data_IF_275659844450
#
_entry.id   IF_275659844450
#
_cell.length_a   1.000
_cell.length_b   1.000
_cell.length_c   1.000
_cell.angle_alpha   90.00
_cell.angle_beta   90.00
_cell.angle_gamma   90.00
#
_symmetry.space_group_name_H-M   'P 1'
#
loop_
_entity.id
_entity.type
_entity.pdbx_description
1 polymer ?
#
# COMPACT_ATOMS: atom_id res chain seq x y z
N UNK A 1 0.50 -1.81 -20.41
CA UNK A 1 1.07 -1.92 -18.68
C UNK A 1 0.77 -1.15 -17.89
N UNK A 2 0.83 -1.52 -16.57
CA UNK A 2 0.00 -1.60 -15.63
C UNK A 2 1.00 -1.33 -14.35
N UNK A 3 0.84 -0.37 -13.28
CA UNK A 3 1.61 -0.27 -11.95
C UNK A 3 0.46 -0.99 -10.78
N UNK A 4 1.00 -1.82 -9.93
CA UNK A 4 0.69 -1.98 -8.77
C UNK A 4 1.46 -1.76 -7.35
N UNK A 5 1.23 -1.06 -6.51
CA UNK A 5 1.24 -0.26 -5.47
C UNK A 5 0.69 -1.30 -4.09
N UNK A 6 1.74 -2.06 -3.60
CA UNK A 6 0.84 -2.49 -2.39
C UNK A 6 1.54 -2.06 -0.98
N UNK A 7 0.41 -1.44 -0.59
CA UNK A 7 0.53 -0.80 1.21
C UNK A 7 0.40 -1.68 2.31
N UNK A 8 1.54 -1.65 3.18
CA UNK A 8 1.34 -2.24 4.23
C UNK A 8 0.12 -1.82 5.53
N UNK A 9 0.08 -2.75 6.49
CA UNK A 9 -1.06 -1.95 7.35
C UNK A 9 -1.06 -2.95 8.36
N UNK A 10 -1.37 -1.91 9.36
CA UNK A 10 -1.25 -2.85 10.89
C UNK A 10 -0.01 -3.59 11.22
N UNK A 11 1.55 -2.91 11.40
CA UNK A 11 2.69 -3.58 11.32
C UNK A 11 2.66 -4.04 12.91
N UNK A 12 3.74 -4.92 12.74
CA UNK A 12 4.22 -6.08 14.24
C UNK A 12 5.82 -6.01 14.19
N UNK A 13 6.27 -6.03 15.37
CA UNK A 13 7.45 -6.24 15.65
C UNK A 13 8.19 -7.72 14.96
N UNK A 14 6.87 -8.71 15.69
CA UNK A 14 7.73 -9.88 15.70
C UNK A 14 6.37 -10.52 14.27
N UNK A 15 6.79 -10.96 13.40
CA UNK A 15 6.53 -12.28 12.25
C UNK A 15 5.64 -10.90 11.55
N UNK A 16 4.68 -11.45 10.80
CA UNK A 16 3.45 -10.48 9.94
C UNK A 16 2.40 -10.28 10.34
N UNK A 17 1.93 -9.54 10.29
CA UNK A 17 0.17 -9.24 10.69
C UNK A 17 -0.40 -9.94 9.82
N UNK A 18 -1.41 -9.73 10.48
CA UNK A 18 -2.72 -10.99 9.42
C UNK A 18 -3.25 -9.71 8.46
N UNK A 19 -3.46 -8.72 8.49
CA UNK A 19 -3.73 -7.55 7.76
C UNK A 19 -2.41 -7.55 6.78
N UNK A 20 -1.36 -7.81 6.74
CA UNK A 20 -0.57 -7.63 5.73
C UNK A 20 -0.47 -9.06 4.93
N UNK A 21 -0.66 -9.88 5.56
CA UNK A 21 -1.03 -11.51 4.77
C UNK A 21 -2.31 -11.80 3.67
N UNK A 22 -3.15 -10.77 4.40
CA UNK A 22 -4.36 -10.72 3.63
C UNK A 22 -4.10 -9.64 2.05
N UNK A 23 -3.55 -8.64 2.57
CA UNK A 23 -3.36 -7.24 1.86
C UNK A 23 -2.50 -8.12 0.44
N UNK A 24 -1.13 -9.32 0.82
CA UNK A 24 -0.15 -9.90 -0.27
C UNK A 24 -1.17 -10.85 -0.97
N UNK A 25 -2.10 -11.64 -0.08
CA UNK A 25 -3.02 -12.35 -0.82
C UNK A 25 -3.49 -11.83 -1.60
N UNK A 26 -4.19 -10.85 -1.70
CA UNK A 26 -5.13 -9.75 -2.19
C UNK A 26 -4.05 -9.18 -3.61
N UNK A 27 -3.25 -8.72 -3.72
CA UNK A 27 -2.00 -8.58 -4.55
C UNK A 27 -1.78 -9.22 -5.48
N UNK A 28 -1.39 -10.46 -4.73
CA UNK A 28 -0.84 -11.49 -5.98
C UNK A 28 -2.45 -11.81 -6.76
N UNK A 29 -3.30 -11.99 -6.24
CA UNK A 29 -4.64 -12.24 -6.95
C UNK A 29 -4.70 -11.08 -8.50
N UNK A 30 -4.81 -10.31 -7.87
CA UNK A 30 -4.79 -8.81 -8.69
C UNK A 30 -3.97 -9.25 -9.89
N UNK A 31 -2.51 -9.35 -9.40
CA UNK A 31 -1.33 -9.20 -10.65
C UNK A 31 -1.50 -10.77 -11.39
N UNK A 32 -2.12 -11.60 -10.72
CA UNK A 32 -2.05 -13.06 -11.87
C UNK A 32 -3.23 -12.74 -12.56
N UNK A 33 -4.59 -11.90 -11.73
CA UNK A 33 -5.62 -11.66 -12.87
C UNK A 33 -5.11 -10.48 -13.94
N UNK A 34 -4.67 -10.20 -13.59
CA UNK A 34 -4.27 -8.78 -14.84
C UNK A 34 -3.04 -9.53 -15.63
N UNK A 35 -2.12 -10.34 -15.32
CA UNK A 35 -1.10 -11.01 -16.20
C UNK A 35 -1.65 -11.99 -17.43
N UNK A 36 -3.04 -13.35 -16.70
CA UNK A 36 -3.82 -13.68 -17.30
C UNK A 36 -4.49 -12.75 -18.30
N UNK A 37 -4.78 -11.92 -18.29
CA UNK A 37 -5.33 -10.66 -19.23
C UNK A 37 -4.39 -10.36 -20.49
N UNK A 38 -2.84 -10.84 -20.21
CA UNK A 38 -2.13 -9.89 -21.22
C UNK A 38 -1.73 -9.09 -21.23
N UNK A 39 -1.86 -8.56 -19.44
CA UNK A 39 -0.96 -6.76 -19.71
C UNK A 39 0.51 -7.12 -18.51
N UNK A 40 1.36 -6.49 -18.59
CA UNK A 40 2.36 -6.07 -17.80
C UNK A 40 2.29 -5.64 -17.03
N UNK A 41 2.69 -6.58 -15.98
CA UNK A 41 2.54 -5.58 -14.35
C UNK A 41 3.75 -5.48 -13.89
N UNK A 42 3.79 -4.04 -12.84
CA UNK A 42 5.14 -3.87 -12.67
C UNK A 42 4.61 -3.49 -11.08
N UNK A 43 5.24 -4.30 -10.26
CA UNK A 43 4.72 -4.38 -8.83
C UNK A 43 5.72 -3.90 -7.70
N UNK A 44 4.96 -2.69 -7.07
CA UNK A 44 5.69 -2.16 -5.99
C UNK A 44 5.16 -2.01 -4.76
N UNK A 45 6.18 -2.77 -3.79
CA UNK A 45 5.26 -2.97 -2.37
C UNK A 45 6.37 -2.68 -0.85
N UNK A 46 5.66 -2.15 -0.40
CA UNK A 46 6.50 -1.63 0.84
C UNK A 46 6.84 -3.09 1.74
N UNK A 47 8.01 -2.96 2.39
CA UNK A 47 8.79 -3.84 2.76
C UNK A 47 8.05 -5.22 3.43
N UNK A 48 6.95 -5.38 4.56
CA UNK A 48 6.65 -6.22 5.09
C UNK A 48 5.61 -6.59 4.29
N UNK A 49 4.72 -5.90 3.42
CA UNK A 49 3.55 -6.92 2.53
C UNK A 49 4.83 -7.79 1.28
N UNK A 50 6.09 -7.10 0.73
CA UNK A 50 6.87 -7.43 -0.24
C UNK A 50 7.34 -8.72 0.38
N UNK A 51 7.79 -9.03 1.65
CA UNK A 51 8.10 -10.45 2.14
C UNK A 51 7.15 -11.31 1.85
N UNK A 52 6.12 -11.29 2.22
CA UNK A 52 5.07 -12.09 2.16
C UNK A 52 4.88 -12.65 1.22
N UNK A 53 4.59 -11.41 0.01
CA UNK A 53 4.25 -11.64 -1.28
C UNK A 53 5.46 -12.59 -2.03
N UNK A 54 6.75 -12.19 -2.01
CA UNK A 54 8.22 -13.14 -1.96
C UNK A 54 7.83 -14.32 -1.33
N UNK A 55 7.86 -15.04 -0.32
CA UNK A 55 7.30 -16.18 0.53
C UNK A 55 6.29 -17.06 -0.58
N UNK A 56 4.79 -16.45 -0.74
CA UNK A 56 4.02 -16.60 -1.46
C UNK A 56 4.87 -16.94 -2.73
N UNK A 57 5.90 -16.64 -3.35
CA UNK A 57 5.84 -16.64 -4.67
C UNK A 57 6.04 -15.50 -5.98
N UNK A 58 5.41 -14.65 -5.83
CA UNK A 58 5.78 -13.40 -6.52
C UNK A 58 6.50 -12.34 -5.94
N UNK A 59 7.13 -11.89 -7.56
CA UNK A 59 8.24 -10.97 -7.15
C UNK A 59 7.69 -9.52 -6.91
N UNK A 60 8.71 -8.99 -6.25
CA UNK A 60 7.74 -7.32 -6.74
C UNK A 60 9.33 -6.76 -7.36
N UNK A 61 8.86 -5.84 -7.90
CA UNK A 61 10.22 -4.61 -8.75
C UNK A 61 11.00 -3.96 -8.04
N UNK A 62 9.87 -3.57 -7.13
CA UNK A 62 11.12 -2.65 -6.10
C UNK A 62 9.91 -2.49 -4.51
N UNK A 63 10.79 -3.27 -3.76
CA UNK A 63 10.71 -3.25 -2.36
C UNK A 63 10.94 -1.53 -2.00
N UNK A 64 9.65 -1.25 -1.42
CA UNK A 64 9.92 0.34 -0.27
C UNK A 64 10.21 -0.10 0.86
N UNK A 65 11.19 0.67 1.39
CA UNK A 65 11.69 0.91 2.71
C UNK A 65 12.74 1.63 3.23
N UNK A 66 12.42 1.99 4.36
CA UNK A 66 13.42 3.13 5.01
C UNK A 66 14.43 2.66 6.27
N UNK A 67 15.29 3.50 6.25
CA UNK A 67 16.53 2.97 7.39
C UNK A 67 15.89 3.06 8.96
N UNK A 68 15.21 3.75 8.92
CA UNK A 68 14.49 4.37 10.68
C UNK A 68 13.05 4.51 10.72
N UNK A 69 12.01 4.04 10.96
CA UNK A 69 10.60 4.21 11.40
C UNK A 69 10.12 3.40 10.19
N UNK A 70 8.45 3.98 10.28
CA UNK A 70 7.74 3.28 9.39
C UNK A 70 6.84 4.54 8.30
N UNK A 71 7.29 3.88 6.60
CA UNK A 71 6.98 4.90 5.76
C UNK A 71 5.43 4.86 5.72
N UNK A 72 5.34 6.69 5.41
CA UNK A 72 3.63 6.88 5.46
C UNK A 72 3.47 6.78 4.02
N UNK A 73 2.18 6.30 3.43
CA UNK A 73 1.41 6.49 2.32
C UNK A 73 1.84 7.44 1.38
N UNK A 74 2.74 8.46 1.79
CA UNK A 74 3.08 9.82 0.77
C UNK A 74 4.00 9.48 0.65
N UNK A 75 5.15 8.92 1.48
CA UNK A 75 6.67 8.54 1.20
C UNK A 75 6.72 7.11 0.05
N UNK A 76 5.67 5.93 0.09
CA UNK A 76 5.34 5.22 -0.95
C UNK A 76 4.85 5.65 -2.12
N UNK A 77 3.96 6.25 -2.14
CA UNK A 77 3.35 6.96 -3.70
C UNK A 77 4.90 7.55 -4.24
N UNK A 78 5.61 8.52 -3.38
CA UNK A 78 6.78 9.01 -4.12
C UNK A 78 7.80 8.19 -4.55
N UNK A 79 8.06 7.41 -3.90
CA UNK A 79 8.89 6.39 -4.85
C UNK A 79 8.72 5.56 -5.31
N UNK A 80 7.58 4.67 -5.71
CA UNK A 80 6.87 4.52 -6.69
C UNK A 80 6.65 5.13 -8.01
N UNK A 81 6.26 6.61 -8.13
CA UNK A 81 6.07 7.37 -8.91
C UNK A 81 7.23 7.59 -9.42
N UNK A 82 8.31 7.36 -8.92
CA UNK A 82 9.36 7.71 -9.64
C UNK A 82 10.40 6.33 -10.18
N UNK A 83 9.73 5.29 -9.43
CA UNK A 83 10.42 4.01 -9.95
C UNK A 83 10.15 3.84 -11.37
N UNK A 84 8.16 3.97 -11.54
CA UNK A 84 7.23 3.92 -12.63
C UNK A 84 7.78 5.04 -13.92
N UNK A 85 8.39 6.39 -13.56
CA UNK A 85 8.74 6.83 -14.94
C UNK A 85 10.21 6.21 -15.32
N UNK A 86 11.24 5.49 -14.74
CA UNK A 86 12.28 5.00 -15.01
C UNK A 86 11.99 4.30 -15.85
N UNK A 87 10.94 3.17 -15.43
CA UNK A 87 10.55 1.66 -16.29
C UNK A 87 10.03 2.36 -17.75
N UNK A 88 9.67 3.24 -17.55
CA UNK A 88 8.93 3.34 -19.08
C UNK A 88 9.71 3.98 -19.83
N UNK A 89 11.14 3.85 -20.36
CA UNK A 89 11.77 4.60 -21.24
C UNK A 89 11.52 3.81 -22.65
N UNK A 90 11.06 3.01 -22.81
CA UNK A 90 10.79 2.88 -24.11
C UNK A 90 9.77 2.77 -24.86
N UNK A 91 8.83 3.73 -23.76
CA UNK A 91 7.66 4.25 -24.56
C UNK A 91 6.25 3.71 -24.40
N UNK A 92 6.76 2.56 -23.39
CA UNK A 92 5.46 2.27 -22.50
C UNK A 92 5.33 2.52 -20.85
N UNK A 93 4.57 3.72 -21.52
CA UNK A 93 4.15 4.62 -19.78
C UNK A 93 3.34 3.74 -19.07
N UNK A 94 3.59 3.51 -17.73
CA UNK A 94 2.17 3.06 -17.08
C UNK A 94 1.52 4.62 -16.90
N UNK A 95 0.53 4.43 -17.23
CA UNK A 95 -0.64 6.11 -17.15
C UNK A 95 -1.43 4.87 -15.74
N UNK A 96 -1.86 3.46 -15.51
CA UNK A 96 -2.70 3.30 -14.40
C UNK A 96 -2.56 2.53 -13.54
N UNK A 97 -2.54 3.17 -12.14
CA UNK A 97 -2.01 2.36 -11.25
C UNK A 97 -2.76 1.94 -10.06
N UNK A 98 -2.79 0.87 -9.61
CA UNK A 98 -3.66 -0.08 -9.06
C UNK A 98 -3.12 -0.03 -7.52
N UNK A 99 -3.49 0.87 -6.43
CA UNK A 99 -2.87 0.89 -4.57
C UNK A 99 -3.85 -0.41 -4.08
N UNK A 100 -3.39 -1.18 -3.66
CA UNK A 100 -3.88 -2.15 -2.72
C UNK A 100 -3.83 -2.07 -1.43
N UNK A 101 -4.10 -1.31 -0.49
CA UNK A 101 -4.47 -1.08 0.76
C UNK A 101 -5.96 -1.79 1.36
N UNK A 102 -5.45 -1.99 2.43
CA UNK A 102 -7.32 -1.51 3.48
C UNK A 102 -7.91 -1.42 3.02
N UNK A 103 -9.17 -1.77 2.67
CA UNK A 103 -10.22 -1.29 1.66
C UNK A 103 -11.31 -0.26 2.81
N UNK A 104 -10.94 0.69 3.44
CA UNK A 104 -11.41 1.79 4.10
C UNK A 104 -10.78 3.38 3.88
N UNK A 105 -10.69 4.00 5.00
CA UNK A 105 -9.96 5.44 4.65
C UNK A 105 -8.65 5.29 4.29
N UNK A 106 -7.68 4.26 4.82
CA UNK A 106 -7.02 3.77 3.90
C UNK A 106 -6.18 3.94 2.67
N UNK A 107 -7.49 3.14 2.34
CA UNK A 107 -8.06 2.27 0.58
C UNK A 107 -7.84 4.09 -0.03
N UNK A 108 -8.76 5.04 0.50
CA UNK A 108 -9.22 6.35 -0.23
C UNK A 108 -8.27 7.22 -0.35
N UNK A 109 -7.34 7.27 1.20
CA UNK A 109 -6.02 8.35 0.94
C UNK A 109 -4.94 7.79 -0.10
N UNK A 110 -4.51 6.39 -0.53
CA UNK A 110 -4.03 6.12 -1.27
C UNK A 110 -4.28 6.27 -2.70
N UNK A 111 -5.80 5.71 -3.11
CA UNK A 111 -6.48 6.81 -4.18
C UNK A 111 -5.43 8.35 -4.72
N UNK A 112 -6.35 8.74 -3.88
CA UNK A 112 -5.97 10.52 -3.92
C UNK A 112 -4.46 10.47 -4.45
N UNK A 113 -3.59 10.11 -3.31
CA UNK A 113 -1.98 10.19 -3.69
C UNK A 113 -1.88 9.71 -4.85
N UNK A 114 -1.95 8.90 -5.45
CA UNK A 114 -1.95 8.11 -6.53
C UNK A 114 -2.60 8.98 -7.59
N UNK A 115 -3.71 9.41 -8.08
CA UNK A 115 -4.08 10.45 -8.78
C UNK A 115 -3.45 11.71 -8.70
N UNK A 116 -3.01 12.36 -7.47
CA UNK A 116 -2.20 13.39 -7.18
C UNK A 116 -0.86 12.83 -7.74
N UNK A 117 -0.24 11.90 -8.49
CA UNK A 117 0.97 12.02 -9.00
C UNK A 117 0.26 12.24 -10.50
N UNK A 118 -1.04 11.78 -11.07
CA UNK A 118 -1.28 11.79 -12.40
C UNK A 118 -1.87 10.40 -13.11
N UNK A 119 -1.73 9.33 -11.85
CA UNK A 119 -2.03 8.16 -12.14
C UNK A 119 -3.49 8.07 -12.31
N UNK A 120 -3.97 7.19 -13.98
CA UNK A 120 -5.56 6.79 -13.74
C UNK A 120 -5.28 5.55 -12.22
N UNK A 121 -6.98 5.41 -11.89
CA UNK A 121 -7.04 4.41 -11.19
C UNK A 121 -8.37 3.88 -11.09
N UNK A 122 -8.68 2.93 -10.89
CA UNK A 122 -10.24 2.04 -10.51
C UNK A 122 -11.08 3.18 -9.53
N UNK A 123 -11.92 2.86 -9.35
CA UNK A 123 -13.22 3.38 -8.60
C UNK A 123 -12.91 2.58 -7.48
N UNK A 124 -13.24 4.12 -6.18
CA UNK A 124 -12.91 3.24 -4.87
C UNK A 124 -13.70 1.74 -4.52
N UNK A 125 -15.02 1.49 -4.91
CA UNK A 125 -15.60 0.46 -4.98
C UNK A 125 -15.14 -0.92 -5.93
N UNK A 126 -14.89 -0.46 -7.24
CA UNK A 126 -13.93 -1.52 -7.86
C UNK A 126 -12.63 -1.67 -7.16
N UNK A 127 -11.59 -0.98 -6.75
CA UNK A 127 -10.69 -1.66 -5.47
C UNK A 127 -11.12 -2.34 -4.34
N UNK A 128 -12.27 -1.79 -3.51
CA UNK A 128 -12.55 -2.20 -2.28
C UNK A 128 -12.90 -3.91 -2.47
N UNK A 129 -13.67 -4.26 -3.79
CA UNK A 129 -14.57 -5.64 -4.09
C UNK A 129 -13.15 -6.51 -4.51
N UNK A 130 -12.10 -5.52 -5.50
CA UNK A 130 -10.96 -6.70 -5.91
C UNK A 130 -10.07 -6.97 -4.60
N UNK A 131 -9.74 -5.95 -3.37
CA UNK A 131 -8.97 -6.50 -2.45
C UNK A 131 -9.95 -7.80 -1.53
N UNK A 132 -10.91 -7.05 -1.19
CA UNK A 132 -11.59 -7.64 -0.60
C UNK A 132 -11.21 -7.23 1.35
N UNK A 133 -12.20 -8.10 1.97
CA UNK A 133 -11.79 -7.41 3.33
C UNK A 133 -10.66 -8.01 3.87
N UNK A 134 -9.89 -6.69 4.91
CA UNK A 134 -8.34 -6.97 5.13
C UNK A 134 -8.92 -7.05 6.75
N UNK A 135 -9.52 -5.88 7.31
CA UNK A 135 -9.47 -6.12 8.39
C UNK A 135 -8.73 -5.04 9.45
N UNK A 136 -9.16 -5.45 10.91
CA UNK A 136 -7.62 -4.90 11.77
C UNK A 136 -6.66 -5.25 12.66
N UNK A 137 -5.70 -5.17 12.82
CA UNK A 137 -5.13 -5.99 13.65
C UNK A 137 -4.94 -5.19 15.29
N UNK A 138 -5.58 -5.77 16.51
CA UNK A 138 -5.14 -5.14 17.83
C UNK A 138 -4.14 -5.36 18.30
N UNK A 139 -3.00 -6.19 17.85
CA UNK A 139 -1.90 -6.52 18.47
C UNK A 139 -1.03 -5.24 17.40
N UNK A 140 -0.94 -4.71 16.80
CA UNK A 140 -0.31 -3.70 16.17
C UNK A 140 0.26 -2.44 16.63
N UNK A 141 1.85 -2.20 16.19
CA UNK A 141 2.35 -1.66 16.97
C UNK A 141 1.89 -0.11 16.65
N UNK A 142 0.94 0.45 15.35
CA UNK A 142 0.20 1.00 15.10
C UNK A 142 -1.29 1.36 15.71
N UNK A 143 -1.44 2.36 16.66
CA UNK A 143 -2.28 2.30 16.89
C UNK A 143 -3.85 2.38 16.61
N UNK A 144 -3.86 3.16 15.58
CA UNK A 144 -4.82 3.80 14.31
C UNK A 144 -5.11 2.61 13.73
N UNK A 145 -4.03 1.17 13.65
CA UNK A 145 -4.83 0.34 12.73
C UNK A 145 -5.12 -1.15 13.58
N UNK A 146 -5.28 -0.35 15.22
CA UNK A 146 -6.36 -1.55 15.94
C UNK A 146 -7.40 -1.48 15.99
N UNK A 147 -8.18 -0.51 15.10
CA UNK A 147 -9.34 -0.45 14.83
C UNK A 147 -10.16 0.51 14.47
N UNK A 148 -11.27 0.25 13.61
CA UNK A 148 -11.51 1.44 12.53
C UNK A 148 -12.21 2.70 12.89
N UNK A 149 -12.58 3.11 14.69
CA UNK A 149 -12.78 3.99 14.86
C UNK A 149 -11.48 4.90 15.38
N UNK A 150 -10.48 4.25 15.85
CA UNK A 150 -9.11 4.75 16.04
C UNK A 150 -8.48 5.28 14.72
N UNK A 151 -8.91 4.50 13.41
CA UNK A 151 -8.31 5.50 12.10
C UNK A 151 -9.08 6.21 12.12
N UNK A 152 -10.19 6.43 11.97
CA UNK A 152 -11.28 7.61 11.74
C UNK A 152 -10.64 8.91 12.77
N UNK A 153 -10.58 8.38 14.35
CA UNK A 153 -10.02 9.99 15.15
C UNK A 153 -8.46 9.95 14.84
N UNK A 154 -7.80 9.06 14.35
CA UNK A 154 -6.36 9.34 14.00
C UNK A 154 -6.23 10.41 12.85
N UNK A 155 -7.38 10.18 11.67
CA UNK A 155 -7.42 10.56 10.50
C UNK A 155 -8.00 12.44 10.53
N UNK A 156 -8.89 12.22 11.55
CA UNK A 156 -9.84 13.12 11.67
C UNK A 156 -8.46 14.31 12.50
N UNK A 157 -7.52 13.99 13.22
CA UNK A 157 -6.59 14.44 14.13
C UNK A 157 -5.61 15.17 12.85
N UNK A 158 -4.93 14.23 11.89
CA UNK A 158 -4.34 14.74 10.95
C UNK A 158 -5.16 15.51 10.06
N UNK A 159 -6.05 15.17 9.81
CA UNK A 159 -6.64 16.89 8.89
C UNK A 159 -7.08 17.98 9.84
N UNK A 160 -7.14 17.93 10.77
CA UNK A 160 -6.93 19.22 11.82
C UNK A 160 -5.89 19.75 12.29
N UNK A 161 -4.77 19.06 12.56
CA UNK A 161 -3.82 19.75 13.46
C UNK A 161 -2.43 19.36 12.41
N UNK A 162 -2.17 18.84 11.56
CA UNK A 162 -1.30 18.38 10.29
C UNK A 162 -0.88 16.66 10.88
N UNK A 163 0.23 16.48 10.50
CA UNK A 163 1.13 15.02 10.10
C UNK A 163 2.29 15.49 11.64
N UNK A 164 1.77 14.90 12.35
CA UNK A 164 3.28 14.66 13.27
C UNK A 164 2.92 12.90 13.77
N UNK A 165 4.34 12.54 13.09
CA UNK A 165 4.38 11.20 13.28
C UNK A 165 4.71 10.83 15.10
N UNK A 166 3.52 9.83 15.12
CA UNK A 166 3.72 9.37 16.70
C UNK A 166 4.37 8.43 17.04
N UNK A 167 5.39 7.62 15.90
CA UNK A 167 6.44 6.55 15.82
C UNK A 167 8.02 7.44 16.13
N UNK A 168 7.77 8.61 16.48
CA UNK A 168 9.18 9.25 16.74
C UNK A 168 9.03 9.96 18.11
N UNK A 169 8.10 9.16 18.60
CA UNK A 169 8.07 9.78 20.17
C UNK A 169 8.01 8.68 21.06
N UNK A 170 8.67 7.11 20.60
CA UNK A 170 8.99 6.41 21.65
C UNK A 170 10.78 6.15 21.41
N UNK A 171 11.74 6.84 21.28
CA UNK A 171 12.67 6.22 21.49
C UNK A 171 12.92 6.60 23.18
N UNK A 172 13.75 6.14 24.22
CA UNK A 172 13.74 6.80 25.38
C UNK A 172 14.91 7.73 24.91
#
# INVERSE_FOLDING_TARGET
MKGVIVFSFAWRKEGHSPCNVRLAKAAIRIVRELEKSGEMVVVVAQRTTAAVMEELGLSVDLVIQKRAGYEGSEEVVAQADEWFKTYGINGDRITKVIPVANPFIHLFKCIQLVQKKGFKTLSFWKLARMIGWIGFDRRSEQPATRGPIRLVFYTARQVLFGYRNPVEQSEP
#
